data_IF_073444169461
#
_entry.id   IF_073444169461
#
_cell.length_a   1.000
_cell.length_b   1.000
_cell.length_c   1.000
_cell.angle_alpha   90.00
_cell.angle_beta   90.00
_cell.angle_gamma   90.00
#
_symmetry.space_group_name_H-M   'P 1'
#
loop_
_entity.id
_entity.type
_entity.pdbx_description
1 polymer ?
#
# COMPACT_ATOMS: atom_id res chain seq x y z
N UNK A 1 5.63 -11.74 -26.02
CA UNK A 1 5.28 -10.16 -26.51
C UNK A 1 6.51 -9.93 -28.09
N UNK A 2 7.61 -9.52 -27.12
CA UNK A 2 8.43 -9.38 -28.23
C UNK A 2 9.50 -10.25 -27.88
N UNK A 3 9.89 -10.63 -26.99
CA UNK A 3 11.20 -11.66 -26.36
C UNK A 3 10.32 -12.89 -25.88
N UNK A 4 8.97 -13.54 -26.63
CA UNK A 4 8.47 -14.99 -25.98
C UNK A 4 7.35 -14.89 -24.64
N UNK A 5 8.05 -14.04 -23.72
CA UNK A 5 6.84 -13.81 -22.54
C UNK A 5 5.71 -13.14 -22.41
N UNK A 6 4.74 -13.18 -21.61
CA UNK A 6 3.41 -13.06 -21.24
C UNK A 6 3.55 -11.13 -20.81
N UNK A 7 4.46 -10.33 -20.72
CA UNK A 7 4.55 -8.88 -20.27
C UNK A 7 4.43 -8.13 -21.37
N UNK A 8 3.12 -7.36 -21.83
CA UNK A 8 2.76 -6.78 -22.68
C UNK A 8 3.53 -5.57 -22.64
N UNK A 9 3.63 -4.95 -21.61
CA UNK A 9 3.65 -3.26 -21.40
C UNK A 9 4.55 -3.11 -19.93
N UNK A 10 4.52 -2.22 -19.84
CA UNK A 10 5.72 -1.67 -18.51
C UNK A 10 5.18 -0.15 -18.73
N UNK A 11 5.40 -0.03 -17.07
CA UNK A 11 4.67 1.44 -16.31
C UNK A 11 6.42 2.13 -16.03
N UNK A 12 5.86 3.66 -16.18
CA UNK A 12 7.23 4.63 -16.11
C UNK A 12 6.67 5.28 -15.11
N UNK A 13 7.19 4.80 -13.80
CA UNK A 13 7.10 5.70 -12.43
C UNK A 13 5.26 5.31 -12.16
N UNK A 14 5.08 5.45 -11.04
CA UNK A 14 3.73 5.80 -10.53
C UNK A 14 3.10 7.04 -9.77
N UNK A 15 1.57 7.71 -10.39
CA UNK A 15 1.11 9.09 -10.40
C UNK A 15 2.23 10.31 -9.72
N UNK A 16 3.00 9.70 -10.76
CA UNK A 16 4.13 11.17 -10.59
C UNK A 16 3.58 12.84 -10.70
N UNK A 17 2.62 12.72 -11.34
CA UNK A 17 2.08 14.22 -11.44
C UNK A 17 1.56 14.56 -9.65
N UNK A 18 1.15 13.60 -9.14
CA UNK A 18 0.71 13.93 -7.69
C UNK A 18 1.84 14.44 -6.92
N UNK A 19 2.71 14.00 -7.09
CA UNK A 19 4.90 14.39 -6.48
C UNK A 19 4.87 15.46 -7.33
N UNK A 20 5.44 15.36 -8.59
CA UNK A 20 6.02 16.19 -9.49
C UNK A 20 7.14 17.45 -9.21
N UNK A 21 8.33 17.01 -8.03
CA UNK A 21 9.13 17.78 -7.91
C UNK A 21 10.45 17.99 -8.94
N UNK A 22 10.62 16.99 -9.56
CA UNK A 22 11.34 17.10 -10.34
C UNK A 22 10.99 16.64 -12.23
N UNK A 23 11.40 17.68 -12.70
CA UNK A 23 11.04 17.35 -14.46
C UNK A 23 11.93 16.77 -15.18
N UNK A 24 13.10 16.55 -14.77
CA UNK A 24 14.37 15.69 -15.54
C UNK A 24 14.19 13.95 -15.31
N UNK A 25 13.19 14.06 -13.82
CA UNK A 25 13.25 12.38 -13.21
C UNK A 25 12.36 11.72 -14.61
N UNK A 26 11.35 11.97 -15.41
CA UNK A 26 10.38 11.07 -15.86
C UNK A 26 11.07 10.61 -17.20
N UNK A 27 12.14 11.70 -17.95
CA UNK A 27 12.78 11.58 -19.33
C UNK A 27 13.49 10.57 -18.59
N UNK A 28 14.62 10.78 -17.48
CA UNK A 28 15.77 10.12 -17.36
C UNK A 28 14.97 8.19 -16.93
N UNK A 29 14.22 8.23 -16.21
CA UNK A 29 13.53 6.48 -15.92
C UNK A 29 13.21 5.94 -17.01
N UNK A 30 12.37 6.92 -18.26
CA UNK A 30 11.96 6.47 -19.62
C UNK A 30 12.92 6.01 -20.32
N UNK A 31 14.36 6.77 -20.22
CA UNK A 31 15.71 6.42 -21.13
C UNK A 31 16.20 5.04 -20.33
N UNK A 32 16.23 4.86 -18.97
CA UNK A 32 16.94 4.27 -18.25
C UNK A 32 15.99 2.62 -18.40
N UNK A 33 14.64 2.53 -18.80
CA UNK A 33 14.03 1.67 -18.80
C UNK A 33 14.34 1.11 -20.04
N UNK A 34 14.06 1.82 -21.29
CA UNK A 34 15.03 1.63 -22.91
C UNK A 34 16.48 0.95 -22.81
N UNK A 35 17.48 1.92 -21.75
CA UNK A 35 18.79 1.34 -21.99
C UNK A 35 19.29 0.09 -21.20
N UNK A 36 18.37 -0.31 -20.28
CA UNK A 36 17.82 -1.46 -19.82
C UNK A 36 17.24 -3.10 -20.58
N UNK A 37 17.04 -2.66 -21.84
CA UNK A 37 16.22 -3.41 -22.13
C UNK A 37 14.59 -3.67 -22.77
N UNK A 38 13.94 -2.63 -21.96
CA UNK A 38 12.39 -2.73 -21.82
C UNK A 38 12.07 -2.38 -23.52
N UNK A 39 11.42 -3.39 -24.52
CA UNK A 39 11.12 -2.97 -25.70
C UNK A 39 9.80 -2.88 -26.00
N UNK A 40 9.12 -3.49 -24.84
CA UNK A 40 7.56 -3.45 -24.91
C UNK A 40 6.87 -1.96 -24.46
N UNK A 41 5.73 -2.17 -24.49
CA UNK A 41 4.92 -0.72 -24.74
C UNK A 41 5.15 0.20 -23.47
N UNK A 42 5.71 1.30 -23.05
CA UNK A 42 6.05 2.06 -22.07
C UNK A 42 4.42 2.87 -22.13
N UNK A 43 4.04 3.23 -20.71
CA UNK A 43 2.88 4.04 -20.38
C UNK A 43 3.24 4.58 -18.79
N UNK A 44 2.29 5.57 -18.99
CA UNK A 44 2.31 6.35 -17.26
C UNK A 44 0.98 6.25 -16.75
N UNK A 45 0.72 6.39 -15.83
CA UNK A 45 -0.76 6.42 -14.77
C UNK A 45 -0.44 7.47 -13.58
N UNK A 46 -1.95 8.20 -14.23
CA UNK A 46 -1.88 9.34 -13.07
C UNK A 46 -3.56 9.85 -12.87
N UNK A 47 -3.66 10.62 -11.65
CA UNK A 47 -5.04 10.70 -11.57
C UNK A 47 -5.89 11.89 -12.27
N UNK A 48 -6.03 12.03 -13.13
CA UNK A 48 -6.99 12.65 -13.94
C UNK A 48 -6.48 14.49 -14.18
N UNK A 49 -6.81 14.70 -12.40
CA UNK A 49 -5.90 16.02 -12.85
C UNK A 49 -4.57 16.72 -12.52
N UNK A 50 -3.78 15.37 -12.48
CA UNK A 50 -2.29 15.17 -12.17
C UNK A 50 -1.18 14.72 -13.65
N UNK A 51 -2.31 14.07 -14.73
CA UNK A 51 -1.57 13.70 -15.91
C UNK A 51 -0.99 14.17 -16.78
N UNK A 52 -1.18 15.91 -16.66
CA UNK A 52 -0.48 16.87 -17.20
C UNK A 52 0.98 17.08 -16.97
N UNK A 53 1.14 16.89 -15.41
CA UNK A 53 2.13 16.89 -14.72
C UNK A 53 3.13 15.18 -14.54
N UNK A 54 2.39 14.46 -14.50
CA UNK A 54 3.27 13.25 -14.81
C UNK A 54 3.04 12.46 -16.16
N UNK A 55 2.79 13.06 -17.16
CA UNK A 55 3.12 12.40 -18.37
C UNK A 55 4.71 12.64 -19.10
N UNK A 56 5.23 11.45 -20.27
CA UNK A 56 6.45 11.73 -20.30
C UNK A 56 6.27 11.76 -21.89
N UNK A 57 7.18 12.14 -22.76
CA UNK A 57 6.82 11.95 -24.24
C UNK A 57 7.84 10.79 -24.11
N UNK A 58 6.56 10.29 -25.81
CA UNK A 58 6.95 8.68 -26.40
C UNK A 58 5.91 7.84 -25.17
N UNK A 59 5.65 7.88 -24.05
CA UNK A 59 4.81 6.83 -23.51
C UNK A 59 3.83 7.56 -23.25
N UNK A 60 2.29 6.05 -23.96
CA UNK A 60 1.41 6.02 -23.47
C UNK A 60 0.76 6.85 -22.38
N UNK A 61 0.33 7.61 -21.86
CA UNK A 61 -0.34 8.29 -20.99
C UNK A 61 -1.74 7.79 -20.47
N UNK A 62 -1.95 6.87 -19.70
CA UNK A 62 -3.34 6.20 -18.76
C UNK A 62 -3.30 7.15 -17.52
N UNK A 63 -4.89 7.20 -17.20
CA UNK A 63 -5.44 7.39 -15.90
C UNK A 63 -6.23 7.14 -15.03
N UNK A 64 -5.70 7.16 -13.66
CA UNK A 64 -6.43 6.41 -12.43
C UNK A 64 -7.58 7.28 -11.92
N UNK A 65 -8.75 6.23 -11.49
CA UNK A 65 -10.11 6.96 -11.28
C UNK A 65 -11.20 5.88 -10.35
N UNK A 66 -12.03 6.32 -9.70
CA UNK A 66 -13.10 5.79 -8.98
C UNK A 66 -14.21 5.90 -9.83
N UNK A 67 -14.57 7.03 -10.69
CA UNK A 67 -15.78 7.39 -11.08
C UNK A 67 -15.34 8.07 -12.43
N UNK A 68 -16.13 7.15 -13.25
CA UNK A 68 -16.00 8.32 -14.74
C UNK A 68 -17.31 9.05 -14.79
N UNK A 69 -16.60 10.08 -15.40
CA UNK A 69 -17.60 11.87 -15.28
C UNK A 69 -17.51 12.19 -16.78
N UNK A 70 -18.70 13.33 -17.59
CA UNK A 70 -18.26 13.36 -18.77
C UNK A 70 -16.92 13.91 -18.97
N UNK A 71 -15.99 14.91 -18.25
CA UNK A 71 -14.99 15.58 -18.30
C UNK A 71 -13.89 14.91 -18.42
N UNK A 72 -13.76 13.38 -17.88
CA UNK A 72 -12.69 12.78 -17.30
C UNK A 72 -11.18 12.41 -18.20
N UNK A 73 -11.76 12.74 -19.25
CA UNK A 73 -10.66 12.04 -20.55
C UNK A 73 -10.33 14.05 -21.13
N UNK A 74 -10.41 15.09 -20.55
CA UNK A 74 -10.25 16.41 -20.98
C UNK A 74 -8.66 16.44 -20.97
N UNK A 75 -8.01 16.11 -19.63
CA UNK A 75 -6.58 16.44 -19.72
C UNK A 75 -5.77 15.79 -20.23
N UNK A 76 -6.40 14.48 -20.86
CA UNK A 76 -5.91 13.34 -21.34
C UNK A 76 -5.60 13.79 -22.60
N UNK A 77 -6.80 14.15 -23.42
CA UNK A 77 -6.53 14.26 -24.30
C UNK A 77 -6.14 15.69 -24.93
N UNK A 78 -5.28 16.52 -24.09
CA UNK A 78 -4.19 17.95 -24.33
C UNK A 78 -3.00 17.00 -24.59
N UNK A 79 -2.61 15.43 -23.48
CA UNK A 79 -1.55 15.02 -24.03
C UNK A 79 -1.04 14.10 -25.32
N UNK A 80 -2.64 13.53 -26.00
CA UNK A 80 -2.62 12.13 -26.42
C UNK A 80 -4.11 12.23 -27.27
N UNK A 81 -4.65 12.92 -27.87
CA UNK A 81 -5.83 13.18 -28.62
C UNK A 81 -5.78 11.94 -29.46
N UNK A 82 -5.12 11.39 -30.12
CA UNK A 82 -5.52 10.69 -31.27
C UNK A 82 -4.88 8.73 -30.62
N UNK A 83 -4.81 8.76 -29.32
CA UNK A 83 -4.30 7.42 -28.51
C UNK A 83 -5.52 6.44 -27.80
N UNK A 84 -5.59 5.67 -27.31
CA UNK A 84 -6.07 4.63 -26.98
C UNK A 84 -6.43 5.15 -25.40
N UNK A 85 -7.56 4.66 -25.37
CA UNK A 85 -7.86 5.25 -23.92
C UNK A 85 -7.55 4.38 -23.18
N UNK A 86 -7.04 4.27 -21.42
CA UNK A 86 -6.41 3.03 -20.60
C UNK A 86 -6.62 3.88 -19.49
N UNK A 87 -7.74 3.35 -18.61
CA UNK A 87 -7.67 3.42 -17.07
C UNK A 87 -6.83 2.24 -16.42
N UNK A 88 -5.66 3.03 -15.64
CA UNK A 88 -4.59 2.00 -15.85
C UNK A 88 -4.95 1.63 -14.26
N UNK A 89 -6.02 2.37 -12.91
CA UNK A 89 -6.51 2.02 -11.96
C UNK A 89 -7.75 2.20 -11.92
N UNK A 90 -8.83 1.38 -11.91
CA UNK A 90 -10.15 1.46 -11.89
C UNK A 90 -10.29 1.03 -10.15
N UNK A 91 -10.52 1.85 -9.27
CA UNK A 91 -10.75 1.89 -7.96
C UNK A 91 -12.05 1.25 -7.45
N UNK A 92 -12.06 -0.61 -7.39
CA UNK A 92 -13.38 -1.03 -6.97
C UNK A 92 -13.69 -0.92 -5.84
N UNK A 93 -12.51 -0.63 -4.85
CA UNK A 93 -13.29 -0.48 -3.15
C UNK A 93 -12.03 0.53 -2.81
N UNK A 94 -12.03 0.49 -1.28
CA UNK A 94 -10.49 0.83 -0.81
C UNK A 94 -10.13 0.19 0.15
N UNK A 95 -8.84 0.63 0.38
CA UNK A 95 -7.99 0.48 1.86
C UNK A 95 -8.70 0.90 2.88
N UNK A 96 -8.30 0.07 3.81
CA UNK A 96 -8.94 0.77 5.68
C UNK A 96 -7.54 1.10 6.66
N UNK A 97 -7.88 1.60 6.95
CA UNK A 97 -6.84 2.45 8.26
C UNK A 97 -7.51 1.81 9.58
N UNK A 98 -6.12 1.33 10.53
CA UNK A 98 -6.49 1.31 11.79
C UNK A 98 -7.20 2.49 12.45
N UNK A 99 -8.68 1.86 12.46
CA UNK A 99 -9.53 3.14 13.65
C UNK A 99 -11.10 3.38 12.83
N UNK A 100 -10.69 3.26 10.99
CA UNK A 100 -11.45 3.29 10.57
C UNK A 100 -12.40 2.73 10.31
N UNK A 101 -13.87 3.25 9.62
CA UNK A 101 -14.99 2.17 9.35
C UNK A 101 -14.33 1.24 8.03
N UNK A 102 -14.62 0.05 7.92
CA UNK A 102 -14.59 -0.94 6.25
C UNK A 102 -15.39 -0.39 5.42
N UNK A 103 -14.41 -0.05 4.60
CA UNK A 103 -14.55 0.95 3.09
C UNK A 103 -15.29 -0.65 2.40
N UNK A 104 -16.76 0.21 1.62
CA UNK A 104 -17.63 -0.78 0.98
C UNK A 104 -17.57 0.21 -0.46
N UNK A 105 -17.69 -0.52 -1.40
CA UNK A 105 -18.04 0.16 -2.70
C UNK A 105 -19.51 -0.66 -3.38
N UNK A 106 -20.70 -0.50 -3.95
CA UNK A 106 -22.01 -0.99 -4.07
C UNK A 106 -21.15 -1.89 -5.57
N UNK A 107 -22.25 -2.86 -5.74
CA UNK A 107 -21.26 -4.05 -7.23
C UNK A 107 -21.96 -3.27 -8.00
N UNK A 108 -23.40 -2.91 -8.52
CA UNK A 108 -23.69 -2.51 -9.48
C UNK A 108 -23.40 -0.96 -9.94
N UNK A 109 -22.69 -0.15 -9.06
CA UNK A 109 -21.72 0.90 -9.22
C UNK A 109 -20.99 0.31 -9.77
N UNK A 110 -19.95 -0.36 -9.98
CA UNK A 110 -18.34 -1.34 -10.27
C UNK A 110 -19.45 -2.23 -11.52
N UNK A 111 -20.37 -2.33 -11.98
CA UNK A 111 -20.72 -3.52 -13.28
C UNK A 111 -21.10 -1.90 -13.92
N UNK A 112 -22.03 -1.00 -13.58
CA UNK A 112 -22.23 0.24 -14.28
C UNK A 112 -21.18 0.83 -15.25
N UNK A 113 -20.04 1.07 -14.45
CA UNK A 113 -18.47 1.95 -14.88
C UNK A 113 -18.15 0.81 -15.78
N UNK A 114 -17.98 -0.75 -15.85
CA UNK A 114 -17.48 -1.54 -16.44
C UNK A 114 -18.09 -1.38 -17.91
N UNK A 115 -19.61 -1.63 -17.98
CA UNK A 115 -20.16 -1.53 -18.77
C UNK A 115 -20.09 -0.58 -19.65
N UNK A 116 -20.34 0.46 -19.03
CA UNK A 116 -19.36 2.05 -19.98
C UNK A 116 -18.26 2.16 -20.70
N UNK A 117 -17.45 1.23 -19.69
CA UNK A 117 -16.11 1.18 -20.10
C UNK A 117 -16.00 0.29 -21.54
N UNK A 118 -16.70 -0.73 -21.66
CA UNK A 118 -16.58 -1.93 -22.90
C UNK A 118 -17.55 -0.81 -23.86
N UNK A 119 -18.57 -0.35 -23.36
CA UNK A 119 -19.58 0.24 -24.39
C UNK A 119 -18.33 1.31 -25.40
N UNK A 120 -17.88 2.39 -24.69
CA UNK A 120 -16.79 3.37 -25.40
C UNK A 120 -15.59 2.67 -26.00
N UNK A 121 -15.66 1.53 -25.83
CA UNK A 121 -14.01 0.79 -26.03
C UNK A 121 -12.83 0.86 -25.12
N UNK A 122 -12.62 1.55 -23.69
CA UNK A 122 -11.99 2.12 -22.35
C UNK A 122 -11.68 0.74 -22.13
N UNK A 123 -9.83 0.35 -22.31
CA UNK A 123 -8.77 -0.45 -21.97
C UNK A 123 -9.24 -0.12 -20.31
N UNK A 124 -9.16 -0.76 -19.48
CA UNK A 124 -9.03 -0.74 -18.17
C UNK A 124 -8.53 -2.16 -17.30
N UNK A 125 -7.68 -1.60 -16.50
CA UNK A 125 -7.41 -2.42 -14.98
C UNK A 125 -7.75 -2.28 -13.49
N UNK A 126 -8.60 -3.43 -12.97
CA UNK A 126 -9.04 -3.67 -11.78
C UNK A 126 -8.54 -2.93 -11.08
N UNK A 127 -8.44 -2.03 -9.95
CA UNK A 127 -7.54 -2.19 -8.52
C UNK A 127 -8.77 -2.36 -7.76
N UNK A 128 -9.04 -3.34 -6.71
CA UNK A 128 -8.12 -4.83 -7.12
C UNK A 128 -8.82 -5.65 -7.19
N UNK A 129 -9.15 -6.19 -8.39
CA UNK A 129 -9.72 -7.67 -8.51
C UNK A 129 -9.11 -8.51 -7.71
N UNK A 130 -7.84 -8.17 -6.79
CA UNK A 130 -7.50 -9.87 -5.55
C UNK A 130 -6.66 -8.70 -4.90
N UNK A 131 -7.05 -7.93 -3.61
CA UNK A 131 -6.57 -7.32 -2.64
C UNK A 131 -5.30 -8.11 -1.89
N UNK A 132 -6.27 -9.06 -1.26
CA UNK A 132 -4.80 -9.90 -0.27
C UNK A 132 -4.92 -9.35 1.08
N UNK A 133 -3.62 -9.64 1.16
CA UNK A 133 -3.18 -9.57 3.06
C UNK A 133 -1.57 -9.29 2.60
N UNK A 134 -1.55 -7.45 3.60
CA UNK A 134 0.19 -7.06 4.09
C UNK A 134 0.47 -8.09 5.22
N UNK A 135 1.10 -9.28 4.95
CA UNK A 135 2.10 -10.20 5.84
C UNK A 135 2.61 -9.32 6.77
N UNK A 136 3.04 -10.12 7.88
CA UNK A 136 3.81 -9.24 8.65
C UNK A 136 4.43 -7.75 8.97
N UNK A 137 4.92 -7.18 8.19
CA UNK A 137 5.61 -5.74 8.25
C UNK A 137 4.77 -5.29 7.39
N UNK A 138 4.84 -5.64 6.20
CA UNK A 138 4.19 -5.12 4.86
C UNK A 138 3.29 -4.27 4.54
N UNK A 139 2.57 -3.48 5.93
CA UNK A 139 1.77 -2.46 5.81
C UNK A 139 2.22 -1.39 5.29
N UNK A 140 1.46 -0.60 4.53
CA UNK A 140 2.13 0.78 4.05
C UNK A 140 1.07 1.68 5.16
N UNK A 141 0.89 2.89 4.66
CA UNK A 141 0.28 4.04 5.90
C UNK A 141 -0.08 5.15 4.94
N UNK A 142 -0.86 6.18 5.25
CA UNK A 142 -1.06 7.07 4.81
C UNK A 142 -1.24 8.36 5.23
N UNK A 143 -1.10 9.69 5.59
CA UNK A 143 -0.31 10.70 5.88
C UNK A 143 -1.53 12.07 5.47
N UNK A 144 -2.82 12.17 6.14
CA UNK A 144 -4.05 12.65 5.24
C UNK A 144 -4.99 13.69 6.63
N UNK A 145 -3.53 14.30 7.37
CA UNK A 145 -3.55 14.82 8.57
C UNK A 145 -3.01 14.55 9.95
N UNK A 146 -2.81 13.59 9.76
CA UNK A 146 -2.71 12.46 10.83
C UNK A 146 -2.26 11.17 10.13
N UNK A 147 -0.83 10.63 10.80
CA UNK A 147 0.06 9.11 10.23
C UNK A 147 -1.17 8.32 11.01
N UNK A 148 -1.33 7.28 9.69
CA UNK A 148 -2.71 6.49 9.85
C UNK A 148 -1.58 5.28 9.06
N UNK A 149 -1.98 3.94 9.83
CA UNK A 149 -1.04 2.84 9.53
C UNK A 149 -2.78 1.88 8.66
N UNK A 150 -2.08 1.58 7.31
CA UNK A 150 -3.54 0.43 6.82
C UNK A 150 -3.36 -1.07 7.26
N UNK A 151 -4.41 -1.22 7.40
CA UNK A 151 -4.66 -2.54 8.16
C UNK A 151 -4.20 -3.95 7.59
N UNK A 152 -4.19 -5.05 7.82
CA UNK A 152 -3.46 -5.86 7.77
C UNK A 152 -4.08 -6.53 6.61
N UNK A 153 -5.56 -6.30 6.73
CA UNK A 153 -6.50 -7.00 5.73
C UNK A 153 -6.27 -5.88 4.13
N UNK A 154 -6.09 -6.47 3.29
CA UNK A 154 -6.08 -5.93 2.25
C UNK A 154 -7.08 -6.32 1.16
N UNK A 155 -7.94 -7.18 1.98
CA UNK A 155 -9.18 -7.23 1.27
C UNK A 155 -9.78 -6.15 0.04
N UNK A 156 -9.53 -5.09 0.30
CA UNK A 156 -10.52 -3.49 -0.26
C UNK A 156 -11.47 -3.65 -0.95
N UNK A 157 -12.72 -4.56 -0.20
CA UNK A 157 -13.89 -4.83 -1.27
C UNK A 157 -13.18 -4.85 -2.33
N UNK A 158 -12.81 -5.96 -3.06
CA UNK A 158 -12.28 -6.06 -4.29
C UNK A 158 -13.33 -7.20 -4.75
N UNK A 159 -13.00 -7.51 -6.23
CA UNK A 159 -13.47 -8.50 -6.98
C UNK A 159 -13.44 -9.84 -6.19
N UNK A 160 -12.23 -10.29 -5.72
CA UNK A 160 -12.36 -11.09 -4.69
C UNK A 160 -12.17 -10.68 -3.33
N UNK A 161 -12.65 -11.85 -2.01
CA UNK A 161 -12.17 -11.25 -1.00
C UNK A 161 -10.49 -11.36 -0.69
N UNK A 162 -10.40 -11.03 0.70
CA UNK A 162 -8.94 -11.40 1.11
C UNK A 162 -8.60 -13.11 0.64
N UNK A 163 -9.57 -13.71 1.37
CA UNK A 163 -9.36 -15.80 1.10
C UNK A 163 -9.60 -15.82 -0.60
N UNK A 164 -9.28 -15.03 -1.71
CA UNK A 164 -10.04 -15.33 -2.62
C UNK A 164 -11.65 -15.92 -3.02
N UNK A 165 -12.30 -15.81 -1.90
CA UNK A 165 -13.80 -16.23 -2.22
C UNK A 165 -14.34 -15.23 -3.28
N UNK A 166 -15.36 -15.35 -4.32
CA UNK A 166 -15.81 -15.11 -4.98
C UNK A 166 -17.40 -13.95 -4.65
N UNK A 167 -16.82 -12.74 -4.62
CA UNK A 167 -18.21 -11.84 -4.18
C UNK A 167 -19.27 -11.66 -5.33
N UNK A 168 -20.01 -10.41 -5.12
CA UNK A 168 -21.44 -10.01 -5.79
C UNK A 168 -20.72 -9.50 -7.13
N UNK A 169 -19.72 -8.44 -6.75
CA UNK A 169 -19.06 -7.81 -7.80
C UNK A 169 -18.05 -8.91 -8.87
N UNK A 170 -17.73 -10.32 -8.23
CA UNK A 170 -17.24 -11.22 -9.15
C UNK A 170 -18.26 -11.65 -10.24
N UNK A 171 -19.44 -12.06 -9.45
CA UNK A 171 -20.44 -12.81 -10.53
C UNK A 171 -21.12 -11.91 -11.18
N UNK A 172 -21.62 -10.23 -10.85
CA UNK A 172 -21.94 -9.17 -11.81
C UNK A 172 -20.96 -8.91 -12.99
N UNK A 173 -19.46 -8.92 -12.88
CA UNK A 173 -18.53 -8.58 -13.87
C UNK A 173 -18.26 -10.00 -15.00
N UNK A 174 -18.71 -11.25 -14.29
CA UNK A 174 -18.89 -12.53 -14.96
C UNK A 174 -19.72 -12.16 -16.00
N UNK A 175 -20.67 -12.28 -15.57
CA UNK A 175 -22.13 -11.90 -16.08
C UNK A 175 -21.88 -11.36 -17.33
N UNK A 176 -21.67 -9.78 -17.04
CA UNK A 176 -21.75 -9.15 -17.91
C UNK A 176 -20.16 -9.47 -19.12
N UNK A 177 -19.02 -9.74 -18.77
CA UNK A 177 -18.03 -10.16 -19.92
C UNK A 177 -18.38 -11.71 -20.61
N UNK A 178 -19.70 -12.35 -19.82
CA UNK A 178 -20.25 -13.54 -20.44
C UNK A 178 -21.35 -13.25 -21.55
N UNK A 179 -22.04 -11.69 -21.66
CA UNK A 179 -22.83 -11.26 -22.38
C UNK A 179 -22.19 -10.64 -23.70
N UNK A 180 -21.12 -10.09 -23.63
CA UNK A 180 -19.95 -9.69 -24.64
C UNK A 180 -19.03 -10.14 -25.29
N UNK A 181 -18.44 -11.49 -24.66
CA UNK A 181 -17.46 -12.03 -25.38
C UNK A 181 -17.59 -13.28 -26.08
N UNK A 182 -16.91 -13.35 -27.36
CA UNK A 182 -17.02 -13.74 -28.76
C UNK A 182 -17.17 -15.68 -27.96
N UNK A 183 -15.96 -15.62 -26.77
CA UNK A 183 -16.17 -16.94 -26.56
C UNK A 183 -16.73 -17.41 -25.11
N UNK A 184 -16.74 -18.63 -24.85
CA UNK A 184 -17.29 -19.06 -23.76
C UNK A 184 -16.16 -18.66 -22.20
N UNK A 185 -16.60 -18.24 -21.64
CA UNK A 185 -15.61 -18.02 -19.94
C UNK A 185 -14.94 -19.53 -19.63
N UNK A 186 -13.95 -19.14 -19.45
CA UNK A 186 -13.07 -20.37 -18.61
C UNK A 186 -14.35 -20.83 -17.77
N UNK A 187 -13.92 -21.96 -16.77
CA UNK A 187 -14.46 -22.70 -15.65
C UNK A 187 -13.86 -22.22 -14.40
N UNK A 188 -14.85 -21.84 -13.67
CA UNK A 188 -14.80 -21.47 -12.63
C UNK A 188 -13.72 -22.39 -11.65
N UNK A 189 -12.82 -21.56 -10.65
CA UNK A 189 -12.12 -22.98 -9.99
C UNK A 189 -13.07 -22.97 -8.74
N UNK A 190 -12.44 -24.26 -7.85
CA UNK A 190 -12.99 -24.51 -6.51
C UNK A 190 -12.58 -23.68 -5.93
N UNK A 191 -13.54 -23.36 -4.59
CA UNK A 191 -12.69 -22.74 -3.61
C UNK A 191 -11.87 -23.65 -2.19
N UNK A 192 -10.70 -23.04 -2.07
CA UNK A 192 -10.47 -23.64 -0.70
C UNK A 192 -11.38 -23.97 0.73
N UNK A 193 -11.33 -25.29 1.00
CA UNK A 193 -11.77 -25.19 2.16
C UNK A 193 -11.66 -24.52 3.47
N UNK A 194 -12.58 -24.12 4.14
CA UNK A 194 -12.50 -23.13 5.48
C UNK A 194 -12.42 -23.64 6.85
N UNK A 195 -12.07 -24.08 7.40
CA UNK A 195 -11.99 -24.85 8.76
C UNK A 195 -12.49 -23.90 10.15
N UNK A 196 -12.94 -24.49 10.95
CA UNK A 196 -13.26 -23.59 11.88
C UNK A 196 -12.33 -24.58 13.09
N UNK A 197 -11.72 -24.25 13.60
CA UNK A 197 -10.46 -24.64 14.80
C UNK A 197 -11.14 -24.21 16.46
N UNK A 198 -11.19 -25.42 17.32
CA UNK A 198 -11.20 -24.85 18.54
C UNK A 198 -10.58 -23.98 19.42
N UNK A 199 -10.96 -23.25 20.61
CA UNK A 199 -10.23 -22.10 21.49
C UNK A 199 -8.67 -22.91 22.01
N UNK A 200 -8.19 -22.15 21.55
CA UNK A 200 -6.52 -22.57 21.80
C UNK A 200 -6.16 -21.35 22.79
N UNK A 201 -5.75 -21.95 23.92
CA UNK A 201 -5.33 -21.49 25.22
C UNK A 201 -3.30 -21.42 25.18
N UNK A 202 -2.80 -20.02 25.09
CA UNK A 202 -1.50 -20.25 25.28
C UNK A 202 -0.80 -20.69 26.68
N UNK A 203 0.03 -22.19 26.78
CA UNK A 203 0.24 -22.23 27.88
C UNK A 203 1.92 -22.16 28.04
N UNK A 204 2.55 -21.37 27.49
CA UNK A 204 3.47 -20.48 27.64
C UNK A 204 4.11 -19.61 27.16
N UNK A 205 4.75 -18.76 28.21
CA UNK A 205 5.15 -17.02 27.67
C UNK A 205 6.83 -16.99 28.27
N UNK A 206 7.08 -16.18 27.36
CA UNK A 206 8.39 -15.15 27.77
C UNK A 206 8.39 -13.96 27.71
N UNK A 207 8.46 -12.97 29.01
CA UNK A 207 8.48 -11.85 29.23
C UNK A 207 9.72 -11.39 28.09
N UNK A 208 8.95 -9.62 27.67
CA UNK A 208 9.99 -9.15 26.51
C UNK A 208 11.43 -9.18 27.24
N UNK A 209 11.78 -8.49 28.74
CA UNK A 209 13.02 -8.29 29.52
C UNK A 209 13.61 -9.47 29.31
N UNK A 210 13.11 -10.86 29.62
CA UNK A 210 13.60 -12.45 29.67
C UNK A 210 14.11 -12.78 28.21
N UNK A 211 13.32 -12.72 27.31
CA UNK A 211 13.51 -12.75 25.32
C UNK A 211 14.93 -11.73 25.18
N UNK A 212 15.73 -10.32 25.86
CA UNK A 212 16.39 -9.75 25.84
C UNK A 212 17.33 -10.84 25.64
N UNK A 213 17.67 -11.21 26.63
CA UNK A 213 18.89 -12.16 27.15
C UNK A 213 19.31 -13.37 25.85
N UNK A 214 18.20 -13.71 24.65
CA UNK A 214 18.58 -13.92 23.71
C UNK A 214 18.90 -13.26 22.46
N UNK A 215 19.06 -12.15 22.79
CA UNK A 215 19.00 -11.18 21.40
C UNK A 215 20.74 -10.95 21.28
N UNK A 216 21.28 -10.52 20.15
CA UNK A 216 22.10 -10.23 20.25
C UNK A 216 22.75 -8.78 20.91
N UNK A 217 24.39 -8.50 21.12
CA UNK A 217 24.74 -7.43 22.15
C UNK A 217 23.86 -5.99 21.55
N UNK A 218 23.67 -4.98 22.45
CA UNK A 218 23.21 -3.88 22.23
C UNK A 218 23.64 -2.97 21.51
N UNK A 219 23.71 -1.92 20.82
CA UNK A 219 24.39 -1.02 20.24
C UNK A 219 24.13 -0.17 21.21
N UNK A 220 25.62 0.51 21.52
CA UNK A 220 25.37 1.37 21.85
C UNK A 220 25.87 2.63 20.92
N UNK A 221 25.35 3.87 21.93
CA UNK A 221 25.05 4.81 21.26
C UNK A 221 25.01 6.35 22.23
N UNK A 222 25.75 7.59 21.98
CA UNK A 222 25.59 8.66 22.85
C UNK A 222 24.10 8.86 22.91
N UNK A 223 23.61 8.86 21.24
CA UNK A 223 22.36 9.51 20.88
C UNK A 223 21.68 8.60 20.46
N UNK A 224 20.00 8.64 20.52
CA UNK A 224 19.16 7.83 19.40
C UNK A 224 19.16 7.41 18.17
N UNK A 225 19.85 6.52 17.56
CA UNK A 225 19.30 6.57 16.24
C UNK A 225 18.28 5.87 15.75
N UNK A 226 18.07 6.62 15.04
CA UNK A 226 16.73 5.63 13.92
C UNK A 226 16.74 4.09 13.46
N UNK A 227 16.14 3.28 13.55
CA UNK A 227 16.45 2.12 13.20
C UNK A 227 16.74 1.48 11.90
N UNK A 228 16.70 2.53 10.81
CA UNK A 228 17.59 2.08 9.58
C UNK A 228 18.94 2.73 9.43
N UNK A 229 19.34 3.80 10.52
CA UNK A 229 21.23 4.11 10.35
C UNK A 229 21.70 3.10 12.01
N UNK A 230 20.73 2.25 12.23
CA UNK A 230 21.57 0.80 13.61
C UNK A 230 22.44 0.64 12.75
N UNK A 231 24.17 1.06 13.53
CA UNK A 231 24.95 -0.23 12.72
C UNK A 231 24.76 -1.93 12.71
N UNK A 232 23.74 -2.20 12.03
CA UNK A 232 23.56 -3.57 12.46
C UNK A 232 23.62 -3.99 10.13
N UNK A 233 23.28 -5.09 10.76
CA UNK A 233 22.63 -5.74 9.42
C UNK A 233 23.71 -5.15 7.62
N UNK A 234 25.07 -5.19 8.14
CA UNK A 234 26.01 -5.02 7.38
C UNK A 234 25.33 -3.03 6.82
N UNK A 235 25.39 -2.65 8.05
CA UNK A 235 25.33 -0.93 7.68
C UNK A 235 23.78 -0.97 6.57
N UNK A 236 22.66 -1.61 6.18
CA UNK A 236 21.78 -1.37 6.06
C UNK A 236 20.48 -1.35 7.05
N UNK A 237 20.97 -1.03 8.60
CA UNK A 237 20.05 -0.62 9.44
C UNK A 237 19.00 -2.32 9.64
N UNK A 238 17.79 -1.93 10.53
CA UNK A 238 16.73 -2.48 10.70
C UNK A 238 15.30 -2.17 9.97
N UNK A 239 15.15 -2.64 8.85
CA UNK A 239 13.89 -2.08 8.34
C UNK A 239 12.44 -2.40 8.63
N UNK A 240 12.12 -3.33 9.02
CA UNK A 240 10.89 -3.51 10.00
C UNK A 240 11.44 -4.22 11.41
N UNK A 241 9.58 -3.49 12.03
CA UNK A 241 9.64 -4.32 13.63
C UNK A 241 9.75 -3.47 14.83
N UNK A 242 10.34 -3.95 15.65
CA UNK A 242 10.48 -2.84 17.27
C UNK A 242 11.89 -3.07 17.21
N UNK A 243 12.16 -1.43 18.26
CA UNK A 243 13.30 -1.31 18.04
C UNK A 243 13.40 -0.68 19.94
N UNK A 244 14.05 -1.49 20.44
CA UNK A 244 14.26 -0.47 22.18
C UNK A 244 15.32 -0.14 22.53
N UNK A 245 15.27 0.78 22.91
CA UNK A 245 16.01 2.47 23.15
C UNK A 245 15.92 2.38 24.76
N UNK A 246 17.77 1.96 25.57
CA UNK A 246 17.68 2.11 27.20
C UNK A 246 18.78 2.81 27.77
N UNK A 247 18.08 3.59 28.59
CA UNK A 247 19.38 4.57 28.83
C UNK A 247 18.92 4.51 30.66
N UNK A 248 20.11 3.74 31.51
CA UNK A 248 19.90 4.33 33.07
C UNK A 248 20.10 6.17 33.22
N UNK A 249 18.93 6.37 34.31
CA UNK A 249 18.58 8.09 34.30
C UNK A 249 18.84 8.28 35.83
N UNK A 250 19.84 9.03 36.71
CA UNK A 250 19.80 9.61 37.86
C UNK A 250 18.53 10.31 38.53
N UNK A 251 17.49 10.65 38.16
CA UNK A 251 16.08 11.31 38.59
C UNK A 251 15.35 11.08 37.41
N UNK A 252 13.98 11.24 38.50
CA UNK A 252 13.20 12.00 37.87
C UNK A 252 12.78 12.90 36.44
N UNK A 253 12.19 13.27 35.84
CA UNK A 253 11.85 14.90 34.93
C UNK A 253 10.44 14.44 34.08
N UNK A 254 11.08 14.95 32.87
CA UNK A 254 10.28 15.01 31.68
C UNK A 254 10.54 14.76 30.63
N UNK A 255 10.39 13.28 29.92
CA UNK A 255 10.77 12.82 29.41
C UNK A 255 10.25 13.45 27.88
N UNK A 256 10.58 13.53 26.72
CA UNK A 256 10.32 14.32 25.40
C UNK A 256 10.75 13.14 24.26
N UNK A 257 9.95 12.93 23.59
CA UNK A 257 10.94 12.33 22.50
C UNK A 257 9.78 12.04 21.49
N UNK A 258 10.18 12.44 20.40
CA UNK A 258 9.27 12.31 18.79
C UNK A 258 9.60 10.79 18.70
N UNK A 259 8.30 9.89 18.78
CA UNK A 259 8.16 7.75 18.82
C UNK A 259 7.49 8.41 17.40
N UNK A 260 7.74 7.42 16.30
CA UNK A 260 7.76 7.36 14.92
C UNK A 260 7.71 5.70 15.23
N UNK A 261 6.43 5.04 14.65
CA UNK A 261 5.01 5.82 14.94
C UNK A 261 4.59 5.76 16.57
N UNK A 262 4.61 4.99 17.52
CA UNK A 262 4.12 4.63 19.35
C UNK A 262 5.36 3.90 19.78
N UNK A 263 5.55 4.09 21.11
CA UNK A 263 6.53 3.85 21.72
C UNK A 263 5.71 4.15 23.02
N UNK A 264 5.88 2.41 23.92
CA UNK A 264 5.61 2.32 25.16
C UNK A 264 7.00 2.60 25.96
N UNK A 265 6.71 3.29 27.25
CA UNK A 265 7.73 3.57 27.81
C UNK A 265 7.39 2.80 29.41
N UNK A 266 8.99 2.64 29.75
CA UNK A 266 9.08 1.72 31.27
C UNK A 266 9.94 2.18 32.03
N UNK A 267 9.63 2.27 32.97
CA UNK A 267 10.76 2.45 33.98
C UNK A 267 11.19 1.29 34.88
N UNK A 268 11.92 0.54 35.02
CA UNK A 268 12.49 -0.77 35.97
C UNK A 268 11.43 -1.88 35.42
N UNK A 269 11.34 -1.93 34.05
CA UNK A 269 10.19 -3.00 33.67
C UNK A 269 8.58 -2.65 33.81
N UNK A 270 8.63 -1.57 34.45
CA UNK A 270 6.97 -1.34 34.97
C UNK A 270 6.34 -0.09 33.69
N UNK A 271 5.39 -0.21 33.25
CA UNK A 271 5.27 0.67 32.01
C UNK A 271 4.28 2.01 32.28
N UNK A 272 5.13 3.20 32.03
CA UNK A 272 4.51 4.36 33.23
C UNK A 272 3.97 5.60 31.40
N UNK A 273 3.70 5.39 29.98
CA UNK A 273 3.03 5.68 29.36
C UNK A 273 3.25 5.43 28.06
N UNK A 274 2.69 6.12 26.81
CA UNK A 274 2.46 5.94 25.52
C UNK A 274 3.06 6.97 25.15
N UNK A 275 4.28 7.11 23.89
CA UNK A 275 4.35 8.09 23.48
C UNK A 275 4.27 7.98 21.80
N UNK A 276 3.30 8.84 21.61
CA UNK A 276 3.33 8.42 20.08
C UNK A 276 3.14 10.23 19.20
N UNK A 277 2.29 10.54 18.19
CA UNK A 277 3.03 11.78 17.35
C UNK A 277 1.91 12.74 17.78
N UNK A 278 0.77 12.13 18.78
CA UNK A 278 -0.07 13.12 19.31
C UNK A 278 0.23 13.50 20.78
N UNK A 279 0.93 12.39 21.26
CA UNK A 279 1.66 12.69 22.71
C UNK A 279 2.81 12.51 22.71
N UNK A 280 3.43 13.53 23.08
CA UNK A 280 5.22 13.80 22.94
C UNK A 280 5.96 13.69 24.43
N UNK A 281 5.29 13.72 25.45
CA UNK A 281 5.66 14.76 27.05
C UNK A 281 4.83 13.49 27.59
N UNK A 282 6.08 12.71 28.51
CA UNK A 282 5.75 11.59 29.60
C UNK A 282 6.64 12.43 30.84
N UNK A 283 5.96 12.12 31.97
CA UNK A 283 6.45 12.46 33.79
C UNK A 283 7.19 11.07 33.99
N UNK A 284 8.38 10.65 34.20
CA UNK A 284 9.36 10.15 35.01
C UNK A 284 9.06 10.49 36.11
N UNK A 285 8.42 9.79 37.05
CA UNK A 285 8.03 9.62 38.76
C UNK A 285 9.64 9.94 39.20
N UNK A 286 9.64 10.24 40.15
CA UNK A 286 10.78 10.73 40.82
C UNK A 286 11.32 9.10 41.47
N UNK A 287 12.57 8.93 41.59
CA UNK A 287 12.98 7.72 42.14
C UNK A 287 12.97 7.80 43.40
N UNK A 288 11.99 7.24 43.83
CA UNK A 288 12.50 6.78 45.80
C UNK A 288 13.76 6.05 45.87
N UNK A 289 14.66 6.51 46.98
CA UNK A 289 16.25 5.63 47.30
C UNK A 289 15.15 4.23 47.90
#
# INVERSE_FOLDING_TARGET
YRQGGPVIAVQVENEYGSFNKDKTYMPYLHKALLRRGIVELLLTSDGEKHVLSGHTKGVLAAINLQKLHQDTFNQLHKVQRDKPLLIMEYWVGWFDRWGDKHHVKDAKEVEHAVSEFIKYEISFNVYMFHGGTNFGFMNGATYFGKHSGIVTSYDYDAVLTEAGDYTEKYLKLQKLFQSVSATPLPRVPKLPPKAVYPPVRPSLYLPLWDALSYLNEPVRSRQPVNMENLPINNGSGQSYGLVLYEKSICSGGRLRAHAHDMAQVFLDETMIGILNENNKDLHIPELRE
#
